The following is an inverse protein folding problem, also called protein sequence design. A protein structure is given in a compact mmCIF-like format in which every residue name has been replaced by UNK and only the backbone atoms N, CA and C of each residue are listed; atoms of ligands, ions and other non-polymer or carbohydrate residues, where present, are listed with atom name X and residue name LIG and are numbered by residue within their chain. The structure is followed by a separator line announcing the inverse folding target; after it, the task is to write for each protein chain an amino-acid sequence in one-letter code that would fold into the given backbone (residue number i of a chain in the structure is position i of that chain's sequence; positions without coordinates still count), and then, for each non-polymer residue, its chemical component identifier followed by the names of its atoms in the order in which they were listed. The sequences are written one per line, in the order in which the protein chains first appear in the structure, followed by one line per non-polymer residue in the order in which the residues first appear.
data_IF_181882942120
#
_entry.id   IF_181882942120
#
_cell.length_a   1.000
_cell.length_b   1.000
_cell.length_c   1.000
_cell.angle_alpha   90.00
_cell.angle_beta   90.00
_cell.angle_gamma   90.00
#
_symmetry.space_group_name_H-M   'P 1'
#
loop_
_entity.id
_entity.type
_entity.pdbx_description
1 polymer ?
#
# COMPACT_ATOMS: atom_id res chain seq x y z
N UNK A 1 54.18 -4.83 35.75
CA UNK A 1 52.91 -4.83 34.62
C UNK A 1 51.95 -5.70 35.22
N UNK A 2 51.12 -5.24 35.99
CA UNK A 2 49.46 -6.21 35.84
C UNK A 2 48.91 -6.39 34.72
N UNK A 3 48.88 -7.75 33.83
CA UNK A 3 48.56 -8.55 33.02
C UNK A 3 46.62 -8.46 33.64
N UNK A 4 45.99 -7.50 33.06
CA UNK A 4 44.67 -7.35 32.88
C UNK A 4 44.04 -8.04 31.72
N UNK A 5 43.71 -8.97 32.06
CA UNK A 5 43.15 -10.03 30.98
C UNK A 5 41.74 -9.20 30.19
N UNK A 6 41.73 -9.43 28.85
CA UNK A 6 40.90 -8.70 27.96
C UNK A 6 39.17 -9.45 28.60
N UNK A 7 37.93 -8.97 28.15
CA UNK A 7 36.91 -9.06 28.58
C UNK A 7 36.93 -10.27 27.71
N UNK A 8 37.11 -9.44 26.22
CA UNK A 8 36.94 -10.89 25.24
C UNK A 8 38.19 -12.40 25.42
N UNK A 9 38.57 -12.57 26.07
CA UNK A 9 39.78 -13.98 26.62
C UNK A 9 38.50 -14.73 28.22
N UNK A 10 37.82 -13.84 28.76
CA UNK A 10 37.17 -14.72 29.42
C UNK A 10 36.24 -15.09 29.21
N UNK A 11 35.73 -14.58 27.79
CA UNK A 11 34.39 -15.67 26.81
C UNK A 11 34.93 -16.62 26.29
N UNK A 12 36.49 -17.31 26.48
CA UNK A 12 36.56 -18.51 25.91
C UNK A 12 37.08 -18.42 24.59
N UNK A 13 37.39 -17.60 23.81
CA UNK A 13 37.63 -17.69 22.26
C UNK A 13 39.21 -18.02 22.35
N UNK A 14 39.81 -19.11 22.54
CA UNK A 14 41.05 -20.04 22.66
C UNK A 14 41.45 -19.98 21.36
N UNK A 15 41.09 -19.71 20.39
CA UNK A 15 41.13 -20.01 18.75
C UNK A 15 41.50 -18.48 17.69
N UNK A 16 42.06 -17.61 18.44
CA UNK A 16 41.75 -16.43 17.77
C UNK A 16 43.41 -16.12 17.68
N UNK A 17 43.82 -15.69 16.10
CA UNK A 17 45.04 -15.92 15.13
C UNK A 17 45.66 -14.61 16.43
N UNK A 18 47.06 -14.51 16.17
CA UNK A 18 47.93 -13.50 17.23
C UNK A 18 47.67 -11.84 16.82
N UNK A 19 47.29 -12.00 15.67
CA UNK A 19 46.88 -10.75 14.69
C UNK A 19 45.92 -10.50 15.44
N UNK A 20 44.91 -11.07 15.54
CA UNK A 20 43.29 -10.49 16.40
C UNK A 20 43.80 -10.31 17.38
N UNK A 21 44.22 -10.76 18.05
CA UNK A 21 44.82 -10.51 19.71
C UNK A 21 45.09 -9.54 19.86
N UNK A 22 45.95 -8.91 18.49
CA UNK A 22 46.44 -7.68 18.65
C UNK A 22 45.62 -6.59 18.65
N UNK A 23 44.86 -6.27 17.71
CA UNK A 23 43.62 -5.78 17.35
C UNK A 23 42.86 -5.38 18.34
N UNK A 24 42.13 -6.70 19.11
CA UNK A 24 41.12 -6.28 19.92
C UNK A 24 42.04 -5.48 20.90
N UNK A 25 43.07 -5.83 21.57
CA UNK A 25 43.96 -5.10 22.66
C UNK A 25 44.05 -3.57 22.22
N UNK A 26 43.91 -3.29 21.18
CA UNK A 26 44.52 -1.83 20.76
C UNK A 26 42.77 -1.08 20.50
N UNK A 27 42.17 -1.76 20.57
CA UNK A 27 40.65 -1.25 20.70
C UNK A 27 39.96 -1.08 21.97
N UNK A 28 40.22 -2.26 23.14
CA UNK A 28 40.40 -1.65 24.14
C UNK A 28 41.45 -0.74 24.68
N UNK A 29 42.14 -0.62 24.43
CA UNK A 29 43.48 0.67 25.03
C UNK A 29 42.46 2.30 24.49
N UNK A 30 42.03 2.34 23.81
CA UNK A 30 41.09 3.42 22.90
C UNK A 30 39.49 3.28 22.59
N UNK A 31 38.83 3.01 23.44
CA UNK A 31 37.35 2.30 23.18
C UNK A 31 36.60 3.82 22.85
N UNK A 32 37.22 4.73 23.05
CA UNK A 32 35.98 5.95 22.11
C UNK A 32 36.60 5.97 20.78
N UNK A 33 38.04 6.15 20.26
CA UNK A 33 38.02 5.70 19.13
C UNK A 33 37.59 4.71 18.49
N UNK A 34 37.87 3.62 18.56
CA UNK A 34 37.08 2.21 18.41
C UNK A 34 35.16 2.74 18.67
N UNK A 35 34.77 3.01 19.04
CA UNK A 35 33.48 3.17 18.85
C UNK A 35 33.16 4.27 17.57
N UNK A 36 33.89 5.14 17.61
CA UNK A 36 33.46 5.96 16.90
C UNK A 36 33.65 5.65 15.16
N UNK A 37 34.85 4.77 15.05
CA UNK A 37 34.95 4.23 13.89
C UNK A 37 34.06 3.06 13.83
N UNK A 38 33.31 2.31 14.34
CA UNK A 38 32.79 1.33 14.57
C UNK A 38 31.58 1.32 13.95
N UNK A 39 30.71 2.96 14.81
CA UNK A 39 29.96 3.61 14.24
C UNK A 39 29.84 4.48 13.29
N UNK A 40 30.46 4.90 12.50
CA UNK A 40 30.86 5.49 11.54
C UNK A 40 30.27 4.02 10.34
N UNK A 41 31.22 2.79 9.91
CA UNK A 41 31.11 2.35 9.38
C UNK A 41 29.59 1.59 9.41
N UNK A 42 28.98 1.61 10.85
CA UNK A 42 27.35 1.31 10.84
C UNK A 42 26.70 1.84 10.33
N UNK A 43 27.12 3.67 10.06
CA UNK A 43 26.02 4.03 9.70
C UNK A 43 26.09 4.18 8.38
N UNK A 44 27.40 3.98 7.34
CA UNK A 44 27.37 4.04 6.31
C UNK A 44 26.53 2.71 5.48
N UNK A 45 27.00 1.60 6.26
CA UNK A 45 26.15 0.82 5.54
C UNK A 45 24.60 0.48 5.81
N UNK A 46 24.24 0.87 7.03
CA UNK A 46 22.51 1.55 7.68
C UNK A 46 21.98 2.14 6.44
N UNK A 47 23.22 3.58 5.74
CA UNK A 47 22.39 3.51 4.64
C UNK A 47 22.20 3.25 3.63
N UNK A 48 23.55 2.61 3.41
CA UNK A 48 23.13 1.82 2.13
C UNK A 48 21.91 0.37 2.33
N UNK A 49 21.54 0.40 3.21
CA UNK A 49 20.81 -0.97 3.66
C UNK A 49 19.18 -0.50 3.02
N UNK A 50 19.25 1.09 3.82
CA UNK A 50 18.20 1.93 3.89
C UNK A 50 17.80 2.15 2.51
N UNK A 51 18.83 2.78 1.58
CA UNK A 51 18.66 2.86 0.28
C UNK A 51 18.14 2.42 -0.52
N UNK A 52 18.70 0.78 -0.68
CA UNK A 52 17.81 -0.75 -1.08
C UNK A 52 16.95 -1.03 -0.83
N UNK A 53 16.48 -0.84 0.55
CA UNK A 53 15.20 -0.75 1.25
C UNK A 53 14.28 -0.02 0.37
N UNK A 54 14.61 1.07 0.25
CA UNK A 54 13.45 2.88 -0.32
C UNK A 54 13.56 1.89 -2.12
N UNK A 55 14.08 1.88 -2.31
CA UNK A 55 14.17 1.58 -3.84
C UNK A 55 13.43 0.23 -4.12
N UNK A 56 13.65 -0.88 -3.55
CA UNK A 56 12.85 -2.19 -3.47
C UNK A 56 11.32 -2.08 -2.66
N UNK A 57 11.12 -0.88 -2.21
CA UNK A 57 9.64 -0.64 -1.55
C UNK A 57 9.11 -0.06 -3.00
N UNK A 58 9.73 1.26 -3.50
CA UNK A 58 9.32 1.61 -4.60
C UNK A 58 8.97 1.19 -5.75
N UNK A 59 9.94 -0.03 -6.06
CA UNK A 59 9.43 -1.01 -7.34
C UNK A 59 8.61 -1.96 -7.09
N UNK A 60 8.20 -2.26 -5.89
CA UNK A 60 7.34 -2.96 -5.67
C UNK A 60 5.84 -2.25 -5.78
N UNK A 61 5.66 -1.39 -4.97
CA UNK A 61 4.31 0.06 -4.88
C UNK A 61 4.35 0.01 -6.28
N UNK A 62 4.88 0.49 -7.31
CA UNK A 62 4.97 1.13 -8.86
C UNK A 62 4.18 -0.91 -9.68
N UNK A 63 5.38 -1.29 -9.30
CA UNK A 63 4.50 -2.98 -9.47
C UNK A 63 2.71 -3.12 -9.11
N UNK A 64 2.80 -3.12 -8.09
CA UNK A 64 1.20 -3.07 -7.92
C UNK A 64 0.12 -2.40 -8.40
N UNK A 65 0.75 -1.17 -8.25
CA UNK A 65 -0.11 0.05 -8.56
C UNK A 65 -0.43 -0.43 -9.95
N UNK A 66 0.93 -0.17 -11.08
CA UNK A 66 0.61 0.20 -12.78
C UNK A 66 0.27 -1.67 -13.68
N UNK A 67 0.78 -2.15 -12.82
CA UNK A 67 0.62 -3.78 -13.41
C UNK A 67 -0.37 -4.31 -12.65
N UNK A 68 -0.96 -4.30 -11.96
CA UNK A 68 -1.47 -5.24 -11.31
C UNK A 68 -3.27 -4.57 -10.79
N UNK A 69 -3.10 -3.19 -10.54
CA UNK A 69 -4.00 -2.52 -10.04
C UNK A 69 -4.89 -1.69 -11.55
N UNK A 70 -3.90 -0.86 -12.38
CA UNK A 70 -4.29 -0.12 -13.16
C UNK A 70 -3.18 -0.28 -14.96
N UNK A 71 -4.24 -1.04 -15.42
CA UNK A 71 -3.85 -1.65 -16.48
C UNK A 71 -3.81 -0.86 -18.30
N UNK A 72 -4.81 0.41 -17.59
CA UNK A 72 -4.92 1.69 -18.01
C UNK A 72 -3.41 2.28 -19.20
N UNK A 73 -3.24 2.84 -20.26
CA UNK A 73 -2.62 3.45 -20.56
C UNK A 73 -2.70 4.87 -20.33
N UNK A 74 -3.82 5.12 -20.87
CA UNK A 74 -4.34 6.69 -20.72
C UNK A 74 -5.84 6.49 -20.13
N UNK A 75 -5.82 7.28 -19.24
CA UNK A 75 -7.26 7.77 -18.49
C UNK A 75 -7.58 9.40 -18.86
N UNK A 76 -8.91 9.51 -19.27
CA UNK A 76 -9.35 10.68 -19.63
C UNK A 76 -10.60 10.84 -18.54
N UNK A 77 -10.46 12.26 -18.18
CA UNK A 77 -11.52 12.58 -17.81
C UNK A 77 -12.39 14.26 -18.20
N UNK A 78 -13.56 13.52 -18.04
CA UNK A 78 -14.95 14.16 -18.05
C UNK A 78 -14.79 15.75 -17.46
N UNK A 79 -15.29 16.66 -17.64
CA UNK A 79 -15.65 18.05 -17.63
C UNK A 79 -17.20 17.94 -16.51
N UNK A 80 -17.80 17.18 -17.22
CA UNK A 80 -18.99 16.68 -16.70
C UNK A 80 -19.66 15.36 -16.93
N UNK A 81 -20.07 15.19 -15.97
CA UNK A 81 -20.87 13.81 -16.62
C UNK A 81 -21.29 13.40 -17.66
N UNK A 82 -20.76 12.82 -18.53
CA UNK A 82 -21.17 12.00 -19.92
C UNK A 82 -21.96 10.84 -20.21
N UNK A 83 -22.63 11.08 -21.07
CA UNK A 83 -23.29 9.88 -21.77
C UNK A 83 -22.48 8.59 -22.15
N UNK A 84 -23.17 7.22 -22.00
CA UNK A 84 -22.35 6.28 -22.48
C UNK A 84 -22.04 6.33 -24.21
N UNK A 85 -22.10 6.80 -24.37
CA UNK A 85 -21.64 7.30 -26.51
C UNK A 85 -20.19 7.86 -25.87
N UNK A 86 -20.24 8.51 -25.24
CA UNK A 86 -18.38 8.69 -24.89
C UNK A 86 -17.52 7.82 -25.01
N UNK A 87 -17.65 6.65 -24.52
CA UNK A 87 -17.05 5.75 -24.45
C UNK A 87 -16.63 4.88 -25.89
N UNK A 88 -17.83 4.89 -26.66
CA UNK A 88 -18.56 4.33 -28.22
C UNK A 88 -17.55 5.12 -28.80
N UNK A 89 -17.42 6.44 -28.85
CA UNK A 89 -16.48 7.61 -29.91
C UNK A 89 -14.84 7.47 -29.42
N UNK A 90 -14.42 6.93 -28.10
CA UNK A 90 -13.22 6.60 -28.12
C UNK A 90 -12.93 5.18 -28.49
N UNK A 91 -13.41 4.49 -28.30
CA UNK A 91 -13.35 2.96 -28.85
C UNK A 91 -13.47 3.08 -30.22
N UNK A 92 -13.65 4.11 -31.28
CA UNK A 92 -13.23 4.21 -31.98
C UNK A 92 -12.21 4.88 -33.20
N UNK A 93 -11.19 5.18 -31.90
CA UNK A 93 -10.13 5.95 -32.26
C UNK A 93 -8.86 5.19 -32.68
N UNK A 94 -8.26 5.41 -34.01
CA UNK A 94 -7.20 4.38 -34.13
C UNK A 94 -6.74 3.72 -32.80
N UNK A 95 -5.67 3.06 -32.62
CA UNK A 95 -4.84 2.13 -31.43
C UNK A 95 -5.37 1.94 -30.23
N UNK A 96 -6.74 2.46 -30.51
CA UNK A 96 -7.62 2.25 -29.21
C UNK A 96 -8.24 0.24 -29.01
N UNK A 97 -7.67 -0.19 -28.16
CA UNK A 97 -8.02 -1.54 -27.67
C UNK A 97 -9.14 -1.55 -27.38
N UNK A 98 -8.92 -1.11 -25.76
CA UNK A 98 -10.50 -1.17 -25.15
C UNK A 98 -10.79 -0.08 -24.67
N UNK A 99 -12.23 0.14 -23.88
CA UNK A 99 -12.15 1.16 -23.20
C UNK A 99 -13.06 1.05 -21.96
N UNK A 100 -12.94 1.31 -20.78
CA UNK A 100 -13.98 0.95 -19.89
C UNK A 100 -14.47 2.53 -19.05
N UNK A 101 -15.15 2.48 -18.69
CA UNK A 101 -15.84 3.61 -17.92
C UNK A 101 -15.93 3.20 -16.35
N UNK A 102 -15.37 4.12 -15.85
CA UNK A 102 -15.57 4.05 -14.13
C UNK A 102 -16.03 5.78 -13.95
N UNK A 103 -16.85 5.83 -12.57
CA UNK A 103 -17.44 6.80 -11.81
C UNK A 103 -17.52 6.57 -10.73
N UNK A 104 -17.05 8.25 -10.48
CA UNK A 104 -16.66 8.73 -9.24
C UNK A 104 -17.94 9.33 -8.63
N UNK A 105 -18.69 8.94 -7.21
CA UNK A 105 -19.85 9.22 -6.56
C UNK A 105 -19.48 9.63 -5.34
N UNK A 106 -19.13 11.18 -4.91
CA UNK A 106 -19.65 11.71 -3.70
C UNK A 106 -20.99 11.12 -2.75
N UNK A 107 -20.34 10.21 -1.54
CA UNK A 107 -21.77 10.21 -0.71
C UNK A 107 -21.01 10.52 0.52
N UNK A 108 -22.67 10.75 1.32
CA UNK A 108 -22.55 10.12 3.10
C UNK A 108 -23.40 9.21 3.33
N UNK A 109 -22.53 7.80 3.60
CA UNK A 109 -22.67 6.53 3.45
C UNK A 109 -23.22 6.40 5.58
N UNK A 110 -24.12 6.41 5.91
CA UNK A 110 -25.35 5.90 7.24
C UNK A 110 -25.21 4.27 7.58
N UNK A 111 -24.96 4.17 9.30
CA UNK A 111 -25.54 3.27 9.38
C UNK A 111 -26.09 3.37 10.85
N UNK A 112 -27.40 2.99 11.35
CA UNK A 112 -27.89 3.71 12.56
C UNK A 112 -27.43 5.24 13.09
N UNK A 113 -26.68 5.53 13.96
CA UNK A 113 -26.32 6.68 14.22
C UNK A 113 -24.95 6.94 13.70
N UNK A 114 -24.11 5.95 12.90
CA UNK A 114 -22.90 6.50 12.66
C UNK A 114 -23.28 7.27 10.85
N UNK A 115 -22.25 7.95 10.50
CA UNK A 115 -21.84 8.41 9.40
C UNK A 115 -20.78 8.90 8.72
N UNK A 116 -20.32 8.64 7.32
CA UNK A 116 -19.42 8.72 6.75
C UNK A 116 -19.16 9.08 5.92
N UNK A 117 -18.43 10.23 5.09
CA UNK A 117 -18.10 10.65 4.23
C UNK A 117 -17.32 9.98 3.19
N UNK A 118 -17.69 9.41 1.88
CA UNK A 118 -16.92 8.98 0.97
C UNK A 118 -17.11 8.73 -0.22
N UNK A 119 -16.23 8.31 -1.29
CA UNK A 119 -16.71 8.28 -2.61
C UNK A 119 -16.61 6.67 -3.06
N UNK A 120 -18.04 6.42 -3.66
CA UNK A 120 -18.11 4.81 -3.88
C UNK A 120 -17.58 5.57 -5.53
N UNK A 121 -16.37 4.35 -6.51
CA UNK A 121 -15.99 4.07 -7.32
C UNK A 121 -16.62 2.94 -8.18
N UNK A 122 -17.73 3.07 -9.09
CA UNK A 122 -18.45 2.28 -9.51
C UNK A 122 -17.72 1.90 -11.02
N UNK A 123 -17.73 0.17 -11.38
CA UNK A 123 -17.04 0.02 -12.23
C UNK A 123 -18.08 -0.88 -13.55
N UNK A 124 -17.88 -0.52 -14.84
CA UNK A 124 -18.60 -1.81 -15.59
C UNK A 124 -17.94 -3.14 -14.68
N UNK A 125 -19.17 -3.94 -14.57
CA UNK A 125 -19.30 -5.07 -14.26
C UNK A 125 -18.16 -5.96 -15.04
N UNK A 126 -17.56 -6.09 -15.91
CA UNK A 126 -16.51 -6.22 -16.62
C UNK A 126 -15.14 -5.75 -16.86
N UNK A 127 -14.91 -4.98 -15.36
CA UNK A 127 -13.47 -4.35 -15.72
C UNK A 127 -12.51 -5.44 -15.37
N UNK A 128 -11.52 -4.75 -16.39
CA UNK A 128 -10.26 -5.72 -16.67
C UNK A 128 -9.48 -4.67 -16.76
N UNK A 129 -9.53 -3.15 -16.96
CA UNK A 129 -8.50 -2.11 -16.96
C UNK A 129 -8.07 -1.42 -15.80
N UNK A 130 -8.92 -1.40 -14.84
CA UNK A 130 -8.94 -1.30 -13.43
C UNK A 130 -9.36 -2.50 -12.52
N UNK A 131 -8.61 -2.92 -11.72
CA UNK A 131 -8.81 -3.95 -10.57
C UNK A 131 -8.81 -3.27 -9.20
N UNK A 132 -9.64 -4.12 -8.65
CA UNK A 132 -9.67 -4.25 -7.06
C UNK A 132 -8.66 -4.66 -6.81
N UNK A 133 -7.65 -4.51 -5.98
CA UNK A 133 -6.62 -5.40 -5.37
C UNK A 133 -6.38 -5.75 -4.10
N UNK A 134 -6.53 -6.63 -3.19
CA UNK A 134 -6.24 -7.36 -1.63
C UNK A 134 -4.71 -6.45 -1.24
N UNK A 135 -4.75 -6.89 0.14
CA UNK A 135 -3.05 -6.09 0.64
C UNK A 135 -2.59 -7.41 0.31
N UNK A 136 -2.69 -8.53 -0.53
CA UNK A 136 -1.64 -9.36 -0.81
C UNK A 136 -1.53 -9.19 -2.75
N UNK A 137 -1.87 -7.88 -3.16
CA UNK A 137 -1.45 -8.23 -4.57
C UNK A 137 -2.95 -8.96 -5.88
N UNK A 138 -3.83 -9.33 -4.99
CA UNK A 138 -4.39 -10.45 -5.76
C UNK A 138 -6.22 -9.53 -6.28
N UNK A 139 -6.49 -9.69 -7.61
CA UNK A 139 -7.60 -8.89 -8.23
C UNK A 139 -8.52 -10.13 -8.03
N UNK A 140 -9.42 -8.99 -7.03
CA UNK A 140 -10.82 -8.81 -6.40
C UNK A 140 -11.65 -9.10 -8.00
N UNK A 141 -12.61 -9.89 -8.06
CA UNK A 141 -13.98 -9.71 -9.06
C UNK A 141 -14.83 -9.08 -8.13
N UNK A 142 -15.04 -8.18 -8.65
CA UNK A 142 -16.11 -6.93 -8.22
C UNK A 142 -17.95 -7.75 -8.42
N UNK A 143 -18.15 -9.07 -9.42
CA UNK A 143 -19.02 -9.01 -10.33
C UNK A 143 -20.41 -9.55 -9.38
N UNK A 144 -21.05 -8.65 -8.59
CA UNK A 144 -22.49 -9.73 -7.90
C UNK A 144 -21.94 -9.55 -6.57
N UNK A 145 -21.01 -8.52 -6.27
CA UNK A 145 -20.82 -8.85 -4.51
C UNK A 145 -21.44 -7.45 -3.85
N UNK A 146 -22.24 -6.21 -4.83
CA UNK A 146 -22.90 -4.72 -4.21
C UNK A 146 -21.91 -4.29 -3.90
N UNK A 147 -21.58 -3.64 -2.96
CA UNK A 147 -20.95 -2.53 -2.45
C UNK A 147 -19.77 -3.31 -1.42
N UNK A 148 -18.39 -2.97 -1.94
CA UNK A 148 -16.95 -3.16 -1.79
C UNK A 148 -16.55 -2.41 -0.49
N UNK A 149 -16.35 -2.68 0.44
CA UNK A 149 -15.68 -1.20 1.55
C UNK A 149 -14.78 -1.84 2.02
N UNK A 150 -13.22 -0.98 2.63
CA UNK A 150 -12.40 -1.33 3.40
C UNK A 150 -12.65 -1.66 5.08
N UNK A 151 -11.86 -2.39 5.11
CA UNK A 151 -11.87 -2.79 6.50
C UNK A 151 -12.22 -1.90 7.45
N UNK A 152 -11.63 -0.94 7.37
CA UNK A 152 -11.39 0.41 8.09
C UNK A 152 -12.46 0.91 7.99
N UNK A 153 -13.32 1.19 6.83
CA UNK A 153 -14.54 1.90 6.90
C UNK A 153 -15.93 0.97 7.20
N UNK A 154 -15.75 -0.02 7.33
CA UNK A 154 -16.57 -1.29 8.23
C UNK A 154 -16.18 -1.00 9.69
N UNK A 155 -15.14 -0.72 10.36
CA UNK A 155 -15.13 -0.74 11.59
C UNK A 155 -16.09 0.72 12.45
N UNK A 156 -15.48 1.44 11.43
CA UNK A 156 -15.50 3.25 11.58
C UNK A 156 -17.41 3.39 11.80
N UNK A 157 -18.18 2.02 10.59
CA UNK A 157 -19.34 2.36 10.59
C UNK A 157 -20.42 1.11 11.28
N UNK A 158 -19.73 0.38 11.54
CA UNK A 158 -19.98 -0.81 12.57
C UNK A 158 -20.69 -1.86 11.72
N UNK A 159 -20.57 -2.48 10.18
CA UNK A 159 -21.56 -2.81 9.37
C UNK A 159 -20.42 -4.38 9.42
N UNK A 160 -20.88 -5.02 9.04
CA UNK A 160 -20.68 -6.46 8.63
C UNK A 160 -21.35 -6.94 7.00
N UNK A 161 -20.26 -7.63 6.65
CA UNK A 161 -20.86 -8.07 4.90
C UNK A 161 -22.33 -8.67 5.30
N UNK A 162 -23.27 -8.11 4.28
CA UNK A 162 -24.45 -8.83 4.41
C UNK A 162 -25.33 -7.16 5.22
N UNK A 163 -24.84 -6.62 5.31
CA UNK A 163 -25.11 -5.52 6.25
C UNK A 163 -26.14 -4.41 5.14
N UNK A 164 -26.95 -3.49 5.48
CA UNK A 164 -27.21 -2.54 4.20
C UNK A 164 -26.76 -1.32 4.96
N UNK A 165 -26.51 -0.62 3.89
CA UNK A 165 -25.98 0.98 4.17
C UNK A 165 -26.80 1.74 3.76
N UNK A 166 -27.31 3.05 3.64
CA UNK A 166 -27.97 4.32 3.31
C UNK A 166 -27.11 4.85 2.70
N UNK A 167 -26.71 5.37 1.48
CA UNK A 167 -25.54 5.95 0.70
C UNK A 167 -26.80 7.11 0.58
N UNK A 168 -26.47 8.75 0.78
CA UNK A 168 -26.61 9.66 0.39
C UNK A 168 -25.75 10.22 -0.59
N UNK A 169 -26.56 10.10 -1.86
CA UNK A 169 -25.66 11.21 -2.72
C UNK A 169 -25.69 12.41 -3.11
N UNK A 170 -24.47 13.08 -2.62
CA UNK A 170 -24.15 14.37 -2.89
C UNK A 170 -23.97 14.80 -4.36
N UNK A 171 -24.23 14.47 -5.38
CA UNK A 171 -24.08 14.69 -6.55
C UNK A 171 -25.31 15.03 -7.33
N UNK A 172 -25.41 16.13 -8.06
CA UNK A 172 -26.90 16.59 -8.50
C UNK A 172 -28.35 16.46 -8.02
N UNK A 173 -29.44 15.77 -7.62
CA UNK A 173 -30.69 15.56 -6.89
C UNK A 173 -30.41 14.49 -5.93
N UNK A 174 -29.99 14.89 -4.31
CA UNK A 174 -29.57 14.07 -3.53
C UNK A 174 -30.66 12.96 -3.22
N UNK A 175 -30.30 11.73 -3.61
CA UNK A 175 -31.04 10.83 -3.62
C UNK A 175 -30.36 9.95 -2.41
N UNK A 176 -31.29 9.34 -1.72
CA UNK A 176 -30.82 7.99 -0.55
C UNK A 176 -30.88 6.77 -1.49
N UNK A 177 -29.94 6.12 -1.14
CA UNK A 177 -29.84 4.44 -1.68
C UNK A 177 -29.47 3.53 -1.30
N UNK A 178 -30.17 2.47 -0.39
CA UNK A 178 -30.16 1.38 0.33
C UNK A 178 -29.02 0.49 -0.60
N UNK A 179 -27.55 -0.03 -0.25
CA UNK A 179 -26.71 -0.34 -0.55
C UNK A 179 -26.29 -1.90 0.17
N UNK A 180 -26.35 -2.73 -0.29
CA UNK A 180 -25.69 -4.10 0.83
C UNK A 180 -24.11 -4.22 0.56
N UNK A 181 -23.45 -4.17 1.94
CA UNK A 181 -22.38 -4.63 2.03
C UNK A 181 -21.57 -6.03 1.09
N UNK A 182 -21.52 -6.35 0.44
CA UNK A 182 -20.76 -7.40 -0.61
C UNK A 182 -19.41 -8.50 0.39
N UNK A 183 -18.80 -7.59 0.42
CA UNK A 183 -16.99 -7.75 0.62
C UNK A 183 -16.89 -6.83 1.53
N UNK A 184 -15.71 -6.94 2.27
CA UNK A 184 -14.65 -6.05 2.63
C UNK A 184 -13.16 -6.54 2.50
N UNK A 185 -12.82 -5.54 2.01
CA UNK A 185 -11.15 -5.47 1.16
C UNK A 185 -10.48 -5.02 2.40
N UNK A 186 -9.06 -5.56 2.82
CA UNK A 186 -8.25 -5.33 3.73
C UNK A 186 -7.69 -4.08 2.79
N UNK A 187 -7.34 -2.91 3.71
CA UNK A 187 -7.00 -1.61 3.33
C UNK A 187 -5.15 -1.71 2.98
N UNK A 188 -4.83 -1.57 2.31
CA UNK A 188 -3.22 -1.24 1.84
C UNK A 188 -2.72 -0.16 3.04
N UNK A 189 -1.67 -0.30 3.77
CA UNK A 189 -1.19 0.85 4.59
C UNK A 189 -0.54 1.88 3.87
#
# INVERSE_FOLDING_TARGET
GRYRRTLLERLGIQAMSPALRMIVRNMERRPWRSAISIGGVAAAVAIVVLGNFFRDAIEHIVDAQFNVAMRSDVAVWMVEPGDDRVRLDLARLPAVTQVESTRFVPVVLHHGHRSERSLIRGYDGRAVLYRVVDANNHATTLEGMGLVITDRLADKLGVRVGDTLLADVEEGRSRSVALTVGATVRDSP
#
